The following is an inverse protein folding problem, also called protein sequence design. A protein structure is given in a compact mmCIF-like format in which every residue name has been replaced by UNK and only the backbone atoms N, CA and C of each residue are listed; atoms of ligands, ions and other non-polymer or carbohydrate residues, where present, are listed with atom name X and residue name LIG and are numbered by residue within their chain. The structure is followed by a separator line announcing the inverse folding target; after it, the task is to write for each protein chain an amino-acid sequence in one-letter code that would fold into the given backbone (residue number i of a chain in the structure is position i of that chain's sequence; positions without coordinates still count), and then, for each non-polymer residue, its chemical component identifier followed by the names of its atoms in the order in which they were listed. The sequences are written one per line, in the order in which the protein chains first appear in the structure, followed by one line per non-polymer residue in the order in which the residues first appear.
data_IF_892189185954
#
_entry.id   IF_892189185954
#
_cell.length_a   1.000
_cell.length_b   1.000
_cell.length_c   1.000
_cell.angle_alpha   90.00
_cell.angle_beta   90.00
_cell.angle_gamma   90.00
#
_symmetry.space_group_name_H-M   'P 1'
#
loop_
_entity.id
_entity.type
_entity.pdbx_description
1 polymer ?
#
# COMPACT_ATOMS: atom_id res chain seq x y z
N UNK A 1 3.37 9.04 0.24
CA UNK A 1 3.18 7.98 0.74
C UNK A 1 3.68 7.15 -0.27
N UNK A 2 4.23 5.36 -0.12
CA UNK A 2 4.44 4.82 -1.16
C UNK A 2 5.04 4.61 -2.44
N UNK A 3 4.72 4.74 -3.11
CA UNK A 3 6.07 4.78 -4.74
C UNK A 3 6.15 6.40 -4.78
N UNK A 4 5.49 7.16 -4.56
CA UNK A 4 5.36 8.57 -4.76
C UNK A 4 6.63 9.10 -3.67
N UNK A 5 6.71 8.32 -2.15
CA UNK A 5 7.78 8.67 -1.23
C UNK A 5 9.11 8.24 -1.88
N UNK A 6 8.94 6.55 -2.29
CA UNK A 6 9.93 5.90 -2.68
C UNK A 6 10.97 6.25 -3.53
N UNK A 7 10.28 7.06 -4.77
CA UNK A 7 11.01 7.65 -6.08
C UNK A 7 12.14 9.16 -5.96
N UNK A 8 11.43 9.88 -4.52
CA UNK A 8 11.71 10.96 -4.06
C UNK A 8 13.41 10.82 -2.94
N UNK A 9 13.48 9.05 -2.54
CA UNK A 9 14.69 9.16 -1.63
C UNK A 9 14.11 8.64 -0.23
N UNK A 10 12.38 8.60 -0.39
CA UNK A 10 12.01 8.51 1.32
C UNK A 10 11.18 6.58 1.36
N UNK A 11 12.22 6.29 1.53
CA UNK A 11 12.34 4.92 2.40
C UNK A 11 10.91 4.70 3.21
N UNK A 12 9.78 4.64 2.38
CA UNK A 12 8.48 4.10 3.04
C UNK A 12 7.41 3.55 2.49
N UNK A 13 7.52 2.43 3.25
CA UNK A 13 7.20 1.00 2.45
C UNK A 13 6.62 0.06 4.49
N UNK A 14 5.25 -0.27 3.83
CA UNK A 14 4.70 -0.86 4.80
C UNK A 14 5.25 -2.31 5.24
N UNK A 15 5.40 -2.96 4.20
CA UNK A 15 5.87 -4.11 4.62
C UNK A 15 7.15 -4.29 4.56
N UNK A 16 8.02 -3.42 4.81
CA UNK A 16 9.32 -2.88 5.66
C UNK A 16 8.97 -2.07 6.98
N UNK A 17 8.35 -1.58 7.02
CA UNK A 17 8.53 -0.84 8.27
C UNK A 17 7.59 -1.44 9.37
N UNK A 18 6.18 -2.20 8.79
CA UNK A 18 5.40 -2.76 10.24
C UNK A 18 5.00 -3.91 9.21
N UNK A 19 6.15 -4.87 9.23
CA UNK A 19 5.90 -6.21 8.66
C UNK A 19 4.64 -6.97 9.11
N UNK A 20 4.11 -7.45 8.14
CA UNK A 20 3.18 -8.48 8.61
C UNK A 20 2.88 -9.99 8.07
N UNK A 21 2.51 -10.81 8.48
CA UNK A 21 1.94 -12.12 7.45
C UNK A 21 3.61 -12.56 7.21
N UNK A 22 4.30 -13.12 6.12
CA UNK A 22 4.67 -13.31 5.07
C UNK A 22 6.04 -12.33 5.29
N UNK A 23 5.86 -10.90 5.54
CA UNK A 23 6.92 -9.13 5.08
C UNK A 23 7.60 -9.58 6.68
N UNK A 24 6.87 -10.76 7.76
CA UNK A 24 7.50 -10.41 9.62
C UNK A 24 9.20 -11.49 9.29
N UNK A 25 8.87 -12.13 8.27
CA UNK A 25 9.81 -13.41 8.68
C UNK A 25 11.29 -12.93 7.50
N UNK A 26 10.55 -12.32 6.26
CA UNK A 26 11.46 -12.13 4.34
C UNK A 26 12.21 -10.76 4.78
N UNK A 27 13.53 -10.80 4.48
CA UNK A 27 14.34 -10.11 3.95
C UNK A 27 13.99 -8.74 3.52
N UNK A 28 12.51 -8.53 3.28
CA UNK A 28 12.22 -7.56 2.44
C UNK A 28 12.69 -6.46 2.41
N UNK A 29 13.19 -5.95 1.46
CA UNK A 29 13.79 -4.35 1.24
C UNK A 29 13.00 -3.24 -0.09
N UNK A 30 12.73 -1.99 0.30
CA UNK A 30 12.27 -1.51 -0.20
C UNK A 30 12.99 -0.61 -1.42
N UNK A 31 12.55 -0.98 -2.84
CA UNK A 31 13.26 0.11 -3.78
C UNK A 31 12.90 1.44 -3.59
N UNK A 32 14.04 2.12 -3.82
CA UNK A 32 14.03 3.94 -3.36
C UNK A 32 15.14 4.15 -5.14
N UNK A 33 14.34 5.03 -5.27
CA UNK A 33 15.03 6.05 -6.15
C UNK A 33 14.82 7.46 -6.01
N UNK A 34 16.00 8.87 -6.73
CA UNK A 34 15.78 9.79 -6.16
C UNK A 34 15.36 10.79 -6.76
N UNK A 35 15.15 11.13 -8.16
CA UNK A 35 15.16 12.00 -9.08
C UNK A 35 13.67 12.46 -9.33
N UNK A 36 12.70 11.60 -8.68
CA UNK A 36 10.87 11.78 -8.46
C UNK A 36 10.53 12.15 -9.39
N UNK A 37 11.03 11.93 -10.65
CA UNK A 37 10.34 12.13 -12.28
C UNK A 37 9.24 11.36 -12.58
N UNK A 38 8.58 11.73 -13.70
CA UNK A 38 7.81 10.31 -14.15
C UNK A 38 8.25 8.83 -14.33
N UNK A 39 9.77 8.73 -15.17
CA UNK A 39 10.51 7.63 -15.69
C UNK A 39 10.83 6.86 -14.22
N UNK A 40 11.06 7.60 -12.86
CA UNK A 40 11.23 6.57 -11.67
C UNK A 40 10.25 6.33 -11.39
N UNK A 41 8.94 6.86 -11.64
CA UNK A 41 7.75 6.18 -11.15
C UNK A 41 7.87 5.38 -12.05
N UNK A 42 7.60 5.08 -13.33
CA UNK A 42 7.59 4.08 -14.58
C UNK A 42 8.36 2.85 -14.00
N UNK A 43 9.95 3.30 -13.89
CA UNK A 43 10.69 2.50 -13.62
C UNK A 43 10.23 1.40 -12.10
N UNK A 44 10.16 1.95 -11.10
CA UNK A 44 9.85 1.52 -9.57
C UNK A 44 8.91 0.80 -10.16
N UNK A 45 7.72 0.97 -10.57
CA UNK A 45 6.67 0.26 -11.36
C UNK A 45 7.11 -1.29 -11.41
N UNK A 46 7.75 -1.15 -12.96
CA UNK A 46 7.99 -1.85 -13.71
C UNK A 46 9.11 -3.26 -12.80
N UNK A 47 9.70 -2.34 -11.69
CA UNK A 47 10.76 -3.30 -10.72
C UNK A 47 9.71 -3.94 -9.91
N UNK A 48 9.23 -3.48 -9.21
CA UNK A 48 7.66 -3.99 -8.18
C UNK A 48 7.62 -4.93 -9.16
N UNK A 49 6.84 -4.96 -9.90
CA UNK A 49 5.79 -5.83 -10.99
C UNK A 49 7.15 -7.33 -10.97
N UNK A 50 8.35 -7.09 -11.25
CA UNK A 50 9.68 -8.29 -11.16
C UNK A 50 9.26 -8.93 -10.02
N UNK A 51 9.77 -8.05 -8.48
CA UNK A 51 9.48 -8.33 -7.53
C UNK A 51 8.51 -9.43 -7.01
N UNK A 52 7.47 -8.79 -7.23
CA UNK A 52 6.42 -9.63 -6.82
C UNK A 52 5.89 -10.95 -8.15
N UNK A 53 6.22 -10.77 -8.90
CA UNK A 53 6.45 -12.01 -9.58
C UNK A 53 6.85 -13.01 -8.80
N UNK A 54 8.58 -12.75 -9.13
CA UNK A 54 9.45 -13.91 -8.12
C UNK A 54 9.06 -14.14 -6.76
N UNK A 55 8.12 -13.30 -6.05
CA UNK A 55 7.63 -13.69 -4.67
C UNK A 55 6.67 -14.67 -4.77
N UNK A 56 5.78 -14.36 -5.65
CA UNK A 56 4.01 -15.24 -6.02
C UNK A 56 4.78 -16.64 -6.07
N UNK A 57 5.94 -16.42 -7.33
CA UNK A 57 6.58 -17.90 -7.21
C UNK A 57 7.19 -19.11 -6.08
N UNK A 58 7.52 -18.26 -5.79
CA UNK A 58 8.44 -18.51 -3.92
C UNK A 58 7.19 -19.21 -2.85
N UNK A 59 6.27 -18.47 -2.90
CA UNK A 59 4.97 -18.15 -2.01
C UNK A 59 4.26 -19.20 -3.13
N UNK A 60 4.05 -19.56 -4.04
CA UNK A 60 3.31 -20.70 -4.47
C UNK A 60 4.69 -22.52 -4.33
N UNK A 61 5.68 -22.10 -4.71
CA UNK A 61 6.75 -22.95 -4.19
C UNK A 61 6.67 -23.58 -2.37
N UNK A 62 6.84 -22.63 -1.49
CA UNK A 62 6.67 -23.01 -0.13
C UNK A 62 5.23 -23.49 0.21
N UNK A 63 4.43 -23.04 -0.41
CA UNK A 63 2.56 -23.50 -0.04
C UNK A 63 2.90 -25.25 -1.10
N UNK A 64 3.18 -25.50 -1.97
CA UNK A 64 3.12 -27.04 -2.47
C UNK A 64 4.09 -27.54 -1.46
N UNK A 65 4.86 -27.20 -0.73
CA UNK A 65 5.65 -28.29 0.36
C UNK A 65 5.10 -27.79 1.85
N UNK A 66 3.88 -27.23 2.23
CA UNK A 66 3.54 -27.11 3.42
C UNK A 66 2.27 -28.38 3.42
N UNK A 67 2.15 -28.78 4.85
CA UNK A 67 1.44 -29.78 5.11
C UNK A 67 -0.02 -29.96 4.76
N UNK A 68 -0.92 -30.68 3.99
CA UNK A 68 -2.27 -30.37 3.82
C UNK A 68 -3.52 -29.79 5.86
N UNK A 69 -3.54 -28.76 5.29
CA UNK A 69 -4.35 -28.32 6.66
C UNK A 69 -4.63 -26.77 6.83
N UNK A 70 -4.56 -26.03 5.78
CA UNK A 70 -5.13 -24.53 6.29
C UNK A 70 -6.69 -24.64 6.81
N UNK A 71 -6.97 -23.56 7.63
CA UNK A 71 -7.89 -23.65 8.06
C UNK A 71 -8.82 -22.76 7.36
N UNK A 72 -9.56 -22.88 6.91
CA UNK A 72 -10.83 -21.55 6.56
C UNK A 72 -10.64 -20.44 7.27
N UNK A 73 -11.35 -19.47 7.02
CA UNK A 73 -11.57 -18.26 7.54
C UNK A 73 -12.29 -18.51 8.93
N UNK A 74 -12.53 -18.22 9.77
CA UNK A 74 -13.16 -17.84 11.14
C UNK A 74 -14.52 -16.91 11.02
N UNK A 75 -15.77 -17.70 10.49
CA UNK A 75 -17.09 -16.58 9.93
C UNK A 75 -17.99 -16.16 11.50
N UNK A 76 -17.33 -17.13 12.30
CA UNK A 76 -18.11 -16.72 13.46
C UNK A 76 -17.18 -15.89 14.75
N UNK A 77 -16.37 -15.17 13.92
CA UNK A 77 -15.20 -14.59 14.87
C UNK A 77 -16.22 -12.86 15.27
N UNK A 78 -16.21 -13.47 16.80
CA UNK A 78 -16.74 -11.70 17.35
C UNK A 78 -15.79 -10.46 17.46
N UNK A 79 -16.16 -9.10 17.23
CA UNK A 79 -15.50 -8.43 17.31
C UNK A 79 -14.99 -8.07 18.64
N UNK A 80 -13.83 -7.72 19.56
CA UNK A 80 -13.55 -7.09 20.98
C UNK A 80 -14.67 -5.80 21.23
N UNK A 81 -15.05 -5.57 22.03
CA UNK A 81 -16.25 -4.49 22.19
C UNK A 81 -15.09 -3.24 22.81
N UNK A 82 -15.90 -1.87 23.02
CA UNK A 82 -14.90 -1.46 23.34
C UNK A 82 -13.28 -0.67 22.76
N UNK A 83 -13.68 -1.29 21.70
CA UNK A 83 -12.09 -1.32 21.18
C UNK A 83 -11.41 -0.40 19.86
N UNK A 84 -10.15 0.02 19.42
CA UNK A 84 -10.03 0.60 18.64
C UNK A 84 -8.86 -0.20 18.11
N UNK A 85 -9.11 -0.19 16.79
CA UNK A 85 -8.14 -0.68 15.47
C UNK A 85 -7.73 -0.23 14.46
N UNK A 86 -6.37 -0.39 14.44
CA UNK A 86 -5.89 -0.11 13.14
C UNK A 86 -5.25 -1.50 12.22
N UNK A 87 -5.37 -0.97 10.77
CA UNK A 87 -4.67 -2.03 10.15
C UNK A 87 -4.37 -1.34 9.08
N UNK A 88 -2.78 -1.54 8.57
CA UNK A 88 -2.06 -1.18 7.61
C UNK A 88 -1.71 -2.13 6.35
N UNK A 89 -2.01 -1.50 5.46
CA UNK A 89 -1.43 -2.76 3.74
C UNK A 89 -0.54 -1.71 3.16
N UNK A 90 0.26 -2.09 2.47
CA UNK A 90 1.02 -1.60 1.18
C UNK A 90 0.60 -1.85 0.32
N UNK A 91 -0.45 -0.71 -0.51
CA UNK A 91 -0.89 -1.08 -1.52
C UNK A 91 0.23 -0.67 -2.48
N UNK A 92 -0.37 -1.25 -3.93
CA UNK A 92 0.31 -0.71 -5.08
C UNK A 92 0.88 1.14 -5.20
N UNK A 93 0.03 1.47 -4.64
CA UNK A 93 -0.14 2.76 -4.66
C UNK A 93 0.65 3.36 -3.26
N UNK A 94 0.40 2.93 -2.66
CA UNK A 94 0.81 3.13 -1.13
C UNK A 94 0.65 2.35 0.43
N UNK A 95 0.85 3.05 1.29
CA UNK A 95 0.05 2.83 2.92
C UNK A 95 -1.55 3.37 2.63
N UNK A 96 -1.95 1.78 3.06
CA UNK A 96 -3.51 2.15 3.10
C UNK A 96 -3.68 1.63 4.61
N UNK A 97 -4.85 2.70 4.90
CA UNK A 97 -5.11 2.45 6.37
C UNK A 97 -6.26 2.42 6.44
N UNK A 98 -6.69 0.83 7.39
CA UNK A 98 -8.12 0.94 8.21
C UNK A 98 -8.28 1.63 9.25
N UNK A 99 -9.05 1.97 9.68
CA UNK A 99 -9.27 2.35 11.17
C UNK A 99 -10.76 1.93 11.92
N UNK A 100 -10.46 1.56 12.90
CA UNK A 100 -12.25 1.02 13.25
C UNK A 100 -12.36 0.68 14.96
N UNK A 101 -13.44 1.76 15.33
CA UNK A 101 -13.87 1.63 16.86
C UNK A 101 -15.39 0.91 16.88
N UNK A 102 -14.89 0.23 18.18
CA UNK A 102 -16.31 -0.85 18.63
C UNK A 102 -17.24 -0.57 19.80
N UNK A 103 -18.19 -0.63 19.62
CA UNK A 103 -19.05 -0.43 21.28
C UNK A 103 -18.91 -1.48 22.09
N UNK A 104 -19.55 -0.95 23.38
CA UNK A 104 -19.73 -2.54 24.54
C UNK A 104 -20.18 -3.90 23.97
N UNK A 105 -20.98 -3.66 22.84
CA UNK A 105 -21.66 -5.20 22.10
C UNK A 105 -20.72 -5.72 21.31
N UNK A 106 -19.50 -4.60 20.47
CA UNK A 106 -18.33 -5.30 19.85
C UNK A 106 -19.21 -4.88 18.27
N UNK A 107 -20.06 -4.06 18.39
CA UNK A 107 -20.62 -3.55 16.82
C UNK A 107 -19.67 -2.34 16.59
N UNK A 108 -19.14 -2.17 15.07
CA UNK A 108 -18.26 -1.06 14.41
C UNK A 108 -19.26 0.10 14.64
N UNK A 109 -18.96 0.82 15.50
CA UNK A 109 -19.20 2.17 15.33
C UNK A 109 -19.08 3.73 14.51
N UNK A 110 -17.73 3.18 14.42
CA UNK A 110 -16.99 4.02 13.53
C UNK A 110 -15.60 3.58 12.74
N UNK A 111 -15.93 3.11 10.93
CA UNK A 111 -15.08 2.63 10.31
C UNK A 111 -14.42 4.05 9.16
N UNK A 112 -13.53 3.75 9.62
CA UNK A 112 -12.75 5.02 8.45
C UNK A 112 -11.61 3.85 7.51
N UNK A 113 -11.57 4.22 6.46
CA UNK A 113 -10.32 4.04 5.41
C UNK A 113 -9.60 5.13 4.89
N UNK A 114 -7.97 5.12 4.81
CA UNK A 114 -7.47 6.32 4.42
C UNK A 114 -6.74 5.34 3.55
N UNK A 115 -6.86 5.71 1.79
CA UNK A 115 -5.90 5.69 0.32
C UNK A 115 -4.84 6.21 0.45
N UNK A 116 -3.90 5.61 -0.08
CA UNK A 116 -2.91 6.99 -0.63
C UNK A 116 -2.93 7.83 -0.93
N UNK A 117 -3.93 8.05 -2.10
CA UNK A 117 -4.11 9.10 -3.03
C UNK A 117 -4.75 10.53 -2.30
N UNK A 118 -5.42 10.38 -0.28
CA UNK A 118 -5.16 10.99 0.17
C UNK A 118 -4.40 11.90 0.44
N UNK A 119 -2.98 11.77 0.89
CA UNK A 119 -2.05 11.97 1.00
C UNK A 119 -1.49 12.37 -0.38
N UNK A 120 -1.22 12.09 -1.53
CA UNK A 120 -0.46 12.22 -3.08
C UNK A 120 -0.95 12.98 -3.69
N UNK A 121 -2.46 13.46 -3.16
CA UNK A 121 -3.05 14.18 -4.51
C UNK A 121 -1.84 16.04 -3.95
N UNK A 122 -1.75 15.90 -3.01
CA UNK A 122 -0.54 17.14 -3.08
C UNK A 122 0.83 17.02 -3.94
N UNK A 123 1.30 16.34 -3.49
CA UNK A 123 2.76 15.86 -4.77
C UNK A 123 2.51 15.84 -5.87
N UNK A 124 1.11 15.72 -6.53
CA UNK A 124 1.12 15.74 -8.23
C UNK A 124 0.86 17.59 -8.16
N UNK A 125 -0.12 17.68 -7.50
CA UNK A 125 0.14 19.22 -7.37
C UNK A 125 1.02 20.03 -7.23
N UNK A 126 2.09 19.48 -6.26
CA UNK A 126 3.43 20.43 -6.59
C UNK A 126 4.51 19.87 -7.88
N UNK A 127 4.50 18.51 -8.78
CA UNK A 127 5.21 18.26 -9.35
C UNK A 127 4.37 18.62 -10.80
N UNK A 128 3.21 19.20 -11.08
CA UNK A 128 3.15 19.61 -12.04
C UNK A 128 2.79 21.37 -12.31
N UNK A 129 3.43 21.96 -11.02
CA UNK A 129 3.85 22.94 -11.25
C UNK A 129 5.32 23.22 -12.11
N UNK A 130 5.19 24.72 -13.10
CA UNK A 130 5.83 25.25 -13.73
C UNK A 130 5.67 24.53 -14.77
N UNK A 131 5.18 22.94 -15.19
CA UNK A 131 5.16 22.75 -16.64
C UNK A 131 4.03 22.93 -17.55
N UNK A 132 4.37 22.51 -18.66
CA UNK A 132 3.49 22.47 -19.94
C UNK A 132 2.17 22.26 -19.94
N UNK A 133 0.92 22.20 -20.23
CA UNK A 133 -0.33 21.83 -20.28
C UNK A 133 -0.24 20.41 -20.87
N UNK A 134 0.40 20.24 -21.63
CA UNK A 134 0.56 18.79 -22.28
C UNK A 134 1.47 17.68 -21.41
N UNK A 135 1.82 18.11 -20.36
CA UNK A 135 2.51 17.52 -19.25
C UNK A 135 1.76 16.95 -18.27
N UNK A 136 0.80 17.37 -18.23
CA UNK A 136 -0.14 16.94 -17.30
C UNK A 136 -0.91 16.03 -16.85
N UNK A 137 -1.41 15.21 -18.20
CA UNK A 137 -1.89 13.95 -18.18
C UNK A 137 -0.51 13.02 -17.96
N UNK A 138 0.44 13.00 -18.40
CA UNK A 138 1.50 11.79 -18.31
C UNK A 138 1.92 12.32 -16.66
N UNK A 139 2.39 13.28 -16.01
CA UNK A 139 2.30 13.56 -14.99
C UNK A 139 1.07 13.13 -13.96
N UNK A 140 0.37 13.72 -13.99
CA UNK A 140 -1.16 12.68 -13.64
C UNK A 140 -1.42 11.26 -13.72
N UNK A 141 -0.91 10.81 -14.59
CA UNK A 141 -0.92 9.12 -15.06
C UNK A 141 0.27 8.14 -14.01
N UNK A 142 1.27 8.98 -14.24
CA UNK A 142 2.72 8.63 -13.42
C UNK A 142 2.07 8.27 -12.09
N UNK A 143 1.23 9.57 -11.41
CA UNK A 143 0.91 8.83 -9.37
C UNK A 143 -0.33 7.92 -9.99
N UNK A 144 -0.99 7.81 -10.88
CA UNK A 144 -2.63 7.20 -10.55
C UNK A 144 -2.98 7.24 -9.49
N UNK A 145 -3.50 8.31 -9.52
CA UNK A 145 -4.48 8.67 -8.23
C UNK A 145 -5.81 8.09 -8.05
N UNK A 146 -6.37 7.78 -7.21
CA UNK A 146 -7.95 7.30 -6.91
C UNK A 146 -8.49 8.83 -6.83
N UNK A 147 -9.69 9.40 -7.67
CA UNK A 147 -10.38 9.77 -7.01
C UNK A 147 -11.25 9.65 -5.93
N UNK A 148 -12.02 8.55 -5.97
CA UNK A 148 -12.62 7.77 -4.88
C UNK A 148 -11.51 7.62 -3.48
N UNK A 149 -10.46 7.26 -3.48
CA UNK A 149 -9.53 6.92 -2.19
C UNK A 149 -9.52 8.35 -1.93
N UNK A 150 -9.33 9.44 -2.01
CA UNK A 150 -9.50 10.95 -1.79
C UNK A 150 -10.52 11.44 -1.06
N UNK A 151 -11.63 11.01 -1.47
CA UNK A 151 -13.13 11.22 -0.82
C UNK A 151 -13.46 10.04 0.32
N UNK A 152 -12.91 8.74 0.42
CA UNK A 152 -13.02 8.16 1.82
C UNK A 152 -12.29 8.24 2.89
#
# INVERSE_FOLDING_TARGET
VGMAARTCDVRRDIRWSHPFQYYGESSFEPLVFDTGDVLARGLLRAEEVRESTELIIELISAWNNLPAGNSGPDYNLSLSPDSFALSLVEGWRGEICHSAITDKSGNIIHYKIKDPSFHNWMALAIAVRQQEISDFPVCNKSFNLSYCGNDL
#
